data_IF_587417288031
#
_entry.id   IF_587417288031
#
_cell.length_a   1.000
_cell.length_b   1.000
_cell.length_c   1.000
_cell.angle_alpha   90.00
_cell.angle_beta   90.00
_cell.angle_gamma   90.00
#
_symmetry.space_group_name_H-M   'P 1'
#
loop_
_entity.id
_entity.type
_entity.pdbx_description
1 polymer ?
#
# COMPACT_ATOMS: atom_id res chain seq x y z
N UNK A 1 5.37 9.60 11.93
CA UNK A 1 3.94 9.55 11.98
C UNK A 1 3.63 8.15 11.37
N UNK A 2 2.26 7.97 11.72
CA UNK A 2 1.73 6.33 12.07
C UNK A 2 0.58 6.41 10.67
N UNK A 3 0.63 5.50 9.82
CA UNK A 3 -0.43 5.08 8.63
C UNK A 3 -0.81 3.76 8.98
N UNK A 4 -2.00 3.50 8.48
CA UNK A 4 -2.28 2.05 8.00
C UNK A 4 -1.78 1.38 6.80
N UNK A 5 -1.63 0.39 6.18
CA UNK A 5 -1.10 -0.37 5.19
C UNK A 5 -1.90 -1.61 5.31
N UNK A 6 -2.90 -1.44 4.24
CA UNK A 6 -3.62 -2.73 3.64
C UNK A 6 -3.54 -3.30 2.49
N UNK A 7 -3.20 -4.53 2.33
CA UNK A 7 -3.24 -5.39 0.84
C UNK A 7 -4.34 -6.08 1.07
N UNK A 8 -4.70 -6.85 -0.56
CA UNK A 8 -5.82 -7.26 -0.46
C UNK A 8 -5.33 -8.36 -1.22
N UNK A 9 -6.39 -9.12 -1.67
CA UNK A 9 -6.62 -10.73 -2.49
C UNK A 9 -5.14 -11.25 -2.11
N UNK A 10 -4.51 -11.21 -2.96
CA UNK A 10 -3.23 -12.39 -3.61
C UNK A 10 -1.92 -11.11 -2.29
N UNK A 11 -2.38 -9.94 -2.54
CA UNK A 11 -1.01 -9.01 -2.12
C UNK A 11 -1.05 -9.63 -0.54
N UNK A 12 -1.84 -10.16 0.28
CA UNK A 12 -1.92 -10.23 1.15
C UNK A 12 -0.40 -11.40 1.91
N UNK A 13 -0.09 -12.02 0.90
CA UNK A 13 1.05 -12.68 1.15
C UNK A 13 2.46 -12.46 1.08
N UNK A 14 2.63 -10.66 1.24
CA UNK A 14 3.78 -9.53 1.15
C UNK A 14 3.57 -9.22 2.70
N UNK A 15 2.42 -9.25 3.39
CA UNK A 15 2.34 -8.96 4.77
C UNK A 15 2.97 -9.94 5.62
N UNK A 16 3.34 -9.59 7.45
CA UNK A 16 4.22 -10.77 7.71
C UNK A 16 3.05 -11.66 8.12
N UNK A 17 3.23 -13.20 8.56
CA UNK A 17 1.81 -14.02 8.18
C UNK A 17 1.44 -13.14 9.29
N UNK A 18 1.53 -12.72 10.35
CA UNK A 18 0.52 -12.04 11.79
C UNK A 18 -0.27 -11.44 11.37
N UNK A 19 -0.13 -10.69 10.16
CA UNK A 19 -1.20 -9.57 9.90
C UNK A 19 -2.01 -10.17 8.57
N UNK A 20 -1.58 -11.23 8.39
CA UNK A 20 -2.92 -11.36 6.62
C UNK A 20 -4.30 -11.55 6.70
N UNK A 21 -4.16 -12.26 7.59
CA UNK A 21 -5.65 -12.43 8.39
C UNK A 21 -6.04 -11.42 8.07
N UNK A 22 -5.49 -10.26 8.82
CA UNK A 22 -6.36 -8.90 9.03
C UNK A 22 -6.21 -8.29 7.77
N UNK A 23 -5.46 -8.78 7.08
CA UNK A 23 -4.86 -7.57 5.65
C UNK A 23 -4.39 -6.12 5.77
N UNK A 24 -4.16 -5.87 7.08
CA UNK A 24 -3.65 -4.48 7.41
C UNK A 24 -2.22 -4.47 8.39
N UNK A 25 -1.23 -3.47 8.32
CA UNK A 25 -0.67 -3.67 9.36
C UNK A 25 -0.53 -2.07 9.77
N UNK A 26 -0.52 -1.60 10.77
CA UNK A 26 -0.29 0.08 11.10
C UNK A 26 1.34 0.55 11.19
N UNK A 27 1.88 1.19 10.21
CA UNK A 27 3.30 1.36 10.15
C UNK A 27 3.50 3.14 10.46
N UNK A 28 4.86 2.80 10.91
CA UNK A 28 5.65 4.20 11.61
C UNK A 28 6.56 4.87 10.38
N UNK A 29 6.60 6.13 9.82
CA UNK A 29 6.54 6.32 8.52
C UNK A 29 7.29 7.82 8.92
N UNK A 30 8.40 7.97 7.71
CA UNK A 30 8.79 9.61 8.00
C UNK A 30 7.68 10.50 7.18
N UNK A 31 8.12 11.45 7.66
CA UNK A 31 6.98 12.40 7.12
C UNK A 31 7.17 13.04 5.69
N UNK A 32 8.10 12.37 5.12
CA UNK A 32 8.45 12.77 3.58
C UNK A 32 8.07 11.37 2.80
N UNK A 33 8.12 10.17 3.51
CA UNK A 33 7.76 9.38 2.89
C UNK A 33 6.95 8.96 2.02
N UNK A 34 7.29 8.47 0.55
CA UNK A 34 6.85 8.34 -0.79
C UNK A 34 5.65 6.69 -0.77
N UNK A 35 4.56 6.80 -1.44
CA UNK A 35 3.92 5.49 -1.95
C UNK A 35 4.97 4.67 -1.82
N UNK A 36 5.72 4.97 -2.78
CA UNK A 36 6.64 3.93 -3.43
C UNK A 36 7.79 3.47 -2.45
N UNK A 37 8.14 4.65 -1.87
CA UNK A 37 9.14 4.00 -0.53
C UNK A 37 8.15 3.38 0.30
N UNK A 38 6.90 3.24 0.64
CA UNK A 38 6.73 2.56 1.45
C UNK A 38 6.69 0.79 1.44
N UNK A 39 5.77 0.69 -0.04
CA UNK A 39 5.74 -0.58 -0.74
C UNK A 39 6.80 -0.96 -0.83
N UNK A 40 7.98 -0.47 -1.24
CA UNK A 40 9.72 -1.23 -2.09
C UNK A 40 9.79 -2.19 -0.91
N UNK A 41 10.03 -2.13 0.47
CA UNK A 41 10.60 -3.14 1.30
C UNK A 41 9.70 -4.30 1.32
N UNK A 42 8.33 -3.86 0.61
CA UNK A 42 7.41 -5.43 0.98
C UNK A 42 7.83 -6.62 -0.40
N UNK A 43 8.57 -6.20 -1.18
CA UNK A 43 9.03 -6.98 -2.48
C UNK A 43 8.16 -7.64 -3.61
N UNK A 44 6.77 -6.39 -3.59
CA UNK A 44 6.04 -6.73 -4.36
C UNK A 44 5.96 -6.41 -6.13
N UNK A 45 5.89 -7.29 -6.63
CA UNK A 45 5.84 -6.75 -8.27
C UNK A 45 5.14 -5.76 -8.89
N UNK A 46 6.05 -4.81 -9.48
CA UNK A 46 5.27 -3.68 -10.08
C UNK A 46 4.01 -3.70 -10.52
N UNK A 47 3.96 -4.85 -11.42
CA UNK A 47 2.80 -5.45 -11.80
C UNK A 47 1.89 -5.80 -11.28
N UNK A 48 1.81 -5.99 -10.09
CA UNK A 48 1.05 -6.29 -8.76
C UNK A 48 0.44 -5.30 -8.17
N UNK A 49 0.90 -4.06 -8.34
CA UNK A 49 0.27 -2.87 -7.33
C UNK A 49 -0.43 -2.16 -8.54
N UNK A 50 -1.49 -2.74 -8.48
CA UNK A 50 -2.44 -2.02 -9.72
C UNK A 50 -3.42 -0.86 -9.14
N UNK A 51 -4.32 -0.90 -8.40
CA UNK A 51 -4.98 0.11 -7.72
C UNK A 51 -4.77 0.07 -6.47
N UNK A 52 -4.29 1.81 -6.24
CA UNK A 52 -4.03 2.37 -4.78
C UNK A 52 -4.18 3.43 -4.94
N UNK A 53 -5.20 2.82 -3.17
CA UNK A 53 -5.78 4.44 -3.10
C UNK A 53 -5.35 4.88 -1.42
N UNK A 54 -5.52 6.36 -1.47
CA UNK A 54 -5.72 7.07 -0.19
C UNK A 54 -6.34 6.94 0.43
N UNK A 55 -7.01 6.84 1.53
CA UNK A 55 -8.29 6.75 2.38
C UNK A 55 -9.58 7.02 1.16
N UNK A 56 -9.38 5.97 0.32
CA UNK A 56 -10.47 5.58 -0.34
C UNK A 56 -10.44 6.68 -1.93
N UNK A 57 -9.15 7.33 -2.54
CA UNK A 57 -9.56 8.09 -3.26
C UNK A 57 -7.76 7.56 -4.15
N UNK A 58 -8.38 7.29 -5.69
CA UNK A 58 -7.23 6.82 -6.45
C UNK A 58 -5.90 7.46 -6.20
N UNK A 59 -4.61 6.91 -6.36
CA UNK A 59 -3.58 7.87 -6.88
C UNK A 59 -3.35 7.19 -8.25
N UNK A 60 -2.71 7.79 -8.68
CA UNK A 60 -2.29 7.19 -10.27
C UNK A 60 -0.88 6.96 -10.45
N UNK A 61 -0.28 6.32 -11.00
CA UNK A 61 0.56 5.43 -11.15
C UNK A 61 1.94 6.83 -11.08
N UNK A 62 1.92 7.85 -11.82
CA UNK A 62 2.73 8.73 -11.89
C UNK A 62 3.12 9.56 -10.87
N UNK A 63 1.87 9.18 -9.70
CA UNK A 63 2.02 9.80 -8.82
C UNK A 63 2.60 9.16 -7.59
N UNK A 64 2.77 8.34 -7.59
CA UNK A 64 3.34 7.19 -6.74
C UNK A 64 4.56 7.71 -5.81
N UNK A 65 5.27 8.07 -7.11
CA UNK A 65 6.53 8.63 -6.25
C UNK A 65 6.65 9.90 -5.43
N UNK A 66 5.91 10.56 -5.23
CA UNK A 66 5.70 11.70 -5.03
C UNK A 66 5.33 12.19 -3.86
N UNK A 67 3.72 11.27 -3.79
CA UNK A 67 2.51 11.11 -2.89
C UNK A 67 2.92 11.05 -1.78
N UNK A 68 3.07 11.84 -0.54
CA UNK A 68 3.32 11.88 0.87
C UNK A 68 2.17 11.43 1.45
N UNK A 69 2.15 11.21 3.20
CA UNK A 69 1.17 10.95 4.20
C UNK A 69 0.74 12.37 4.72
N UNK A 70 -0.37 12.18 5.78
CA UNK A 70 -0.71 12.77 7.02
C UNK A 70 -0.85 11.57 8.02
N UNK A 71 -0.69 11.97 9.77
CA UNK A 71 -0.80 11.21 10.58
C UNK A 71 -2.19 10.64 9.96
N UNK A 72 -2.50 9.17 10.00
CA UNK A 72 -3.75 8.57 10.39
C UNK A 72 -3.82 8.17 8.83
N UNK A 73 -3.47 8.39 7.64
CA UNK A 73 -3.58 7.90 5.99
C UNK A 73 -3.66 6.38 6.44
N UNK A 74 -5.06 5.82 5.60
CA UNK A 74 -4.86 4.23 5.48
C UNK A 74 -4.31 4.39 3.86
N UNK A 75 -3.43 3.46 3.22
CA UNK A 75 -2.62 3.01 2.16
C UNK A 75 -3.55 2.03 1.94
N UNK A 76 -4.25 1.28 0.83
CA UNK A 76 -4.81 0.88 0.31
C UNK A 76 -4.42 0.16 -0.78
N UNK A 77 -3.86 -1.27 -1.36
CA UNK A 77 -3.72 -1.57 -2.47
C UNK A 77 -4.19 -3.09 -3.05
N UNK A 78 -4.37 -2.82 -3.90
CA UNK A 78 -4.97 -4.30 -4.97
C UNK A 78 -4.23 -4.50 -6.20
N UNK A 79 -4.17 -5.98 -6.38
CA UNK A 79 -3.64 -6.35 -7.27
C UNK A 79 -4.80 -6.20 -8.24
N UNK A 80 -4.41 -6.59 -9.85
CA UNK A 80 -5.23 -6.54 -11.23
C UNK A 80 -6.04 -7.82 -10.82
N UNK A 81 -7.39 -7.77 -11.33
CA UNK A 81 -8.73 -8.70 -11.30
C UNK A 81 -7.99 -9.66 -12.64
N UNK A 82 -8.42 -11.04 -12.19
CA UNK A 82 -7.87 -12.11 -12.45
C UNK A 82 -9.02 -11.88 -14.48
N UNK A 83 -8.24 -12.00 -14.99
CA UNK A 83 -9.74 -11.86 -16.62
C UNK A 83 -9.86 -10.97 -16.61
N UNK A 84 -9.19 -9.15 -16.07
CA UNK A 84 -9.97 -7.77 -16.21
C UNK A 84 -8.72 -6.98 -16.65
#
# INVERSE_FOLDING_TARGET
MKITFKLYASLTDYLPPEARRGNRIELEVAPEATIAQIIEPYGMPIKLVHLVLVNGVYVAPADRATRTFVEGDVLAIWPPIAGG
#
